data_IF_325329185848
#
_entry.id   IF_325329185848
#
_cell.length_a   1.000
_cell.length_b   1.000
_cell.length_c   1.000
_cell.angle_alpha   90.00
_cell.angle_beta   90.00
_cell.angle_gamma   90.00
#
_symmetry.space_group_name_H-M   'P 1'
#
loop_
_entity.id
_entity.type
_entity.pdbx_description
1 polymer ?
#
# COMPACT_ATOMS: atom_id res chain seq x y z
N UNK A 1 -16.23 11.61 67.65
CA UNK A 1 -16.53 10.61 67.27
C UNK A 1 -17.92 10.08 68.10
N UNK A 2 -19.13 10.37 67.31
CA UNK A 2 -20.37 10.29 67.54
C UNK A 2 -21.28 9.75 66.61
N UNK A 3 -22.01 8.80 66.89
CA UNK A 3 -23.07 8.37 66.11
C UNK A 3 -23.36 8.53 64.05
N UNK A 4 -24.03 7.78 63.47
CA UNK A 4 -24.95 7.09 64.08
C UNK A 4 -25.46 5.60 62.94
N UNK A 5 -26.41 4.83 63.87
CA UNK A 5 -27.22 3.73 63.56
C UNK A 5 -27.52 2.66 62.36
N UNK A 6 -28.07 1.07 62.05
CA UNK A 6 -27.92 0.27 61.48
C UNK A 6 -28.90 0.87 60.84
N UNK A 7 -29.26 -0.49 59.48
CA UNK A 7 -30.50 -0.69 59.22
C UNK A 7 -30.11 -2.24 58.33
N UNK A 8 -30.57 -3.11 58.77
CA UNK A 8 -30.80 -4.79 57.90
C UNK A 8 -31.79 -4.94 56.76
N UNK A 9 -31.78 -5.54 55.91
CA UNK A 9 -32.36 -6.60 55.57
C UNK A 9 -33.38 -6.23 54.14
N UNK A 10 -33.36 -6.65 53.05
CA UNK A 10 -34.53 -7.84 52.06
C UNK A 10 -33.78 -8.50 51.17
N UNK A 11 -33.77 -9.92 51.02
CA UNK A 11 -33.57 -10.27 50.04
C UNK A 11 -34.48 -10.40 49.53
N UNK A 12 -34.57 -10.50 47.91
CA UNK A 12 -35.16 -11.08 47.10
C UNK A 12 -34.68 -11.73 45.61
N UNK A 13 -34.70 -13.05 45.51
CA UNK A 13 -34.20 -13.73 44.44
C UNK A 13 -35.28 -13.69 43.56
N UNK A 14 -34.73 -13.22 42.17
CA UNK A 14 -36.22 -13.78 41.03
C UNK A 14 -35.12 -14.42 39.86
N UNK A 15 -35.08 -16.02 39.71
CA UNK A 15 -34.39 -16.48 38.44
C UNK A 15 -35.37 -16.62 37.68
N UNK A 16 -34.67 -16.35 36.41
CA UNK A 16 -35.27 -16.52 35.23
C UNK A 16 -34.25 -17.09 34.34
N UNK A 17 -35.12 -18.08 34.39
CA UNK A 17 -34.17 -19.35 33.55
C UNK A 17 -34.81 -19.00 32.06
N UNK A 18 -33.83 -18.37 30.80
CA UNK A 18 -34.84 -19.54 29.79
C UNK A 18 -33.67 -20.04 29.15
N UNK A 19 -33.78 -20.82 28.55
CA UNK A 19 -32.91 -22.03 27.61
C UNK A 19 -32.66 -21.70 26.38
N UNK A 20 -31.39 -22.22 25.93
CA UNK A 20 -31.45 -22.62 23.98
C UNK A 20 -31.68 -21.52 23.22
N UNK A 21 -30.26 -21.66 22.47
CA UNK A 21 -29.88 -22.05 21.53
C UNK A 21 -28.85 -22.28 21.14
N UNK A 22 -27.96 -23.88 21.20
CA UNK A 22 -27.18 -23.78 20.45
C UNK A 22 -26.52 -23.67 19.21
N UNK A 23 -25.94 -22.86 18.29
CA UNK A 23 -26.21 -22.62 17.03
C UNK A 23 -24.30 -23.14 17.38
N UNK A 24 -23.69 -24.13 16.95
CA UNK A 24 -22.61 -24.46 15.91
C UNK A 24 -22.60 -24.10 14.65
N UNK A 25 -22.15 -22.98 14.12
CA UNK A 25 -22.21 -22.93 12.93
C UNK A 25 -20.24 -22.90 12.57
N UNK A 26 -19.62 -24.37 12.59
CA UNK A 26 -19.04 -24.53 11.73
C UNK A 26 -18.35 -24.44 10.23
N UNK A 27 -18.48 -22.87 9.61
CA UNK A 27 -17.99 -22.92 8.27
C UNK A 27 -16.70 -22.47 8.50
N UNK A 28 -15.92 -23.58 8.29
CA UNK A 28 -14.19 -23.36 7.01
C UNK A 28 -15.32 -22.67 5.37
N UNK A 29 -14.59 -21.89 5.34
CA UNK A 29 -14.50 -21.48 4.06
C UNK A 29 -13.89 -20.31 3.50
N UNK A 30 -12.60 -19.86 2.74
CA UNK A 30 -12.55 -18.66 2.00
C UNK A 30 -11.75 -17.77 2.82
N UNK A 31 -10.18 -18.08 2.26
CA UNK A 31 -9.12 -17.36 2.56
C UNK A 31 -9.70 -16.37 1.00
N UNK A 32 -10.41 -15.08 1.44
CA UNK A 32 -10.73 -14.08 0.19
C UNK A 32 -10.01 -13.70 0.09
N UNK A 33 -9.15 -13.78 -0.73
CA UNK A 33 -8.50 -12.68 -1.71
C UNK A 33 -8.82 -11.44 -1.49
N UNK A 34 -9.20 -10.41 -0.21
CA UNK A 34 -9.99 -9.07 -0.80
C UNK A 34 -9.43 -8.74 -2.06
N UNK A 35 -9.74 -8.93 -2.92
CA UNK A 35 -9.58 -7.84 -4.65
C UNK A 35 -9.89 -6.33 -3.89
N UNK A 36 -9.01 -5.81 -3.55
CA UNK A 36 -9.21 -4.37 -2.96
C UNK A 36 -9.48 -3.77 -4.80
N UNK A 37 -10.69 -3.58 -4.97
CA UNK A 37 -11.30 -2.92 -5.89
C UNK A 37 -10.79 -1.06 -5.22
N UNK A 38 -9.66 -0.99 -5.93
CA UNK A 38 -9.02 0.50 -5.80
C UNK A 38 -10.62 1.76 -6.25
N UNK A 39 -11.32 2.08 -5.43
CA UNK A 39 -12.30 2.94 -5.96
C UNK A 39 -11.55 4.24 -6.13
N UNK A 40 -10.16 4.32 -6.87
CA UNK A 40 -9.86 5.79 -7.19
C UNK A 40 -10.41 5.54 -8.90
N UNK A 41 -11.00 7.27 -8.67
CA UNK A 41 -11.93 7.49 -10.21
C UNK A 41 -10.53 6.96 -10.88
N UNK A 42 -11.00 6.75 -12.15
CA UNK A 42 -10.18 6.32 -13.56
C UNK A 42 -9.14 4.80 -13.55
N UNK A 43 -9.20 4.73 -12.13
CA UNK A 43 -8.22 3.14 -12.21
C UNK A 43 -9.09 2.08 -12.68
N UNK A 44 -8.53 1.23 -13.70
CA UNK A 44 -9.77 0.11 -14.03
C UNK A 44 -9.65 -0.96 -12.90
N UNK A 45 -10.99 -1.64 -12.95
CA UNK A 45 -10.84 -2.66 -11.85
C UNK A 45 -9.92 -3.61 -11.97
N UNK A 46 -9.64 -3.88 -12.56
CA UNK A 46 -8.00 -5.25 -13.16
C UNK A 46 -6.51 -4.26 -13.54
N UNK A 47 -6.34 -3.25 -13.38
CA UNK A 47 -5.09 -2.52 -13.64
C UNK A 47 -3.83 -3.49 -14.09
N UNK A 48 -3.54 -2.72 -15.57
CA UNK A 48 -1.89 -3.56 -15.69
C UNK A 48 -0.76 -2.71 -14.71
N UNK A 49 -0.06 -2.80 -15.04
CA UNK A 49 1.18 -1.91 -14.10
C UNK A 49 0.87 -0.74 -14.53
N UNK A 50 1.28 -0.62 -16.45
CA UNK A 50 1.43 0.89 -16.46
C UNK A 50 -0.03 1.61 -16.44
N UNK A 51 -1.01 0.71 -16.49
CA UNK A 51 -2.68 2.07 -15.86
C UNK A 51 -2.36 2.64 -14.62
N UNK A 52 -1.49 1.99 -13.87
CA UNK A 52 -1.68 1.94 -12.58
C UNK A 52 -0.49 2.58 -12.03
N UNK A 53 0.57 3.02 -12.65
CA UNK A 53 1.97 4.21 -12.73
C UNK A 53 1.06 5.28 -13.35
N UNK A 54 0.33 5.31 -14.19
CA UNK A 54 -0.13 6.24 -15.11
C UNK A 54 -1.51 7.07 -14.28
N UNK A 55 -2.23 6.29 -13.80
CA UNK A 55 -3.21 6.74 -12.80
C UNK A 55 -2.32 7.24 -11.33
N UNK A 56 -1.30 7.10 -10.77
CA UNK A 56 -0.93 7.59 -9.31
C UNK A 56 0.40 8.93 -9.94
N UNK A 57 0.75 8.71 -11.57
CA UNK A 57 1.10 9.79 -11.70
C UNK A 57 0.26 11.42 -12.27
N UNK A 58 -0.84 11.01 -12.64
CA UNK A 58 -2.04 12.00 -13.16
C UNK A 58 -2.56 12.48 -11.36
N UNK A 59 -2.26 11.25 -10.12
CA UNK A 59 -2.77 12.23 -8.94
C UNK A 59 -1.80 12.53 -7.74
N UNK A 60 -0.74 12.95 -8.81
CA UNK A 60 0.51 13.36 -7.92
C UNK A 60 0.31 15.35 -7.51
N UNK A 61 0.36 15.47 -6.26
CA UNK A 61 1.57 14.92 -5.38
C UNK A 61 0.74 13.51 -4.47
N UNK A 62 1.26 12.75 -4.14
CA UNK A 62 1.36 11.44 -3.77
C UNK A 62 1.50 11.69 -2.11
N UNK A 63 0.79 12.29 -1.53
CA UNK A 63 1.05 12.96 -0.02
C UNK A 63 0.39 11.34 0.66
N UNK A 64 0.28 11.64 1.94
CA UNK A 64 -0.65 10.83 2.76
C UNK A 64 -1.72 10.62 2.45
N UNK A 65 -2.33 11.87 2.78
CA UNK A 65 -3.82 11.47 2.05
C UNK A 65 -4.19 10.98 0.78
N UNK A 66 -3.66 11.63 -0.46
CA UNK A 66 -3.91 11.10 -2.10
C UNK A 66 -3.46 9.82 -2.33
N UNK A 67 -1.78 9.34 -1.39
CA UNK A 67 -1.57 7.90 -1.53
C UNK A 67 -2.71 7.12 -0.77
N UNK A 68 -3.24 7.39 -0.07
CA UNK A 68 -4.15 6.12 0.98
C UNK A 68 -5.41 6.40 0.08
N UNK A 69 -5.94 7.21 -0.41
CA UNK A 69 -7.27 7.89 -1.20
C UNK A 69 -6.64 6.11 -2.83
N UNK A 70 -5.62 6.53 -3.21
CA UNK A 70 -5.13 5.89 -4.61
C UNK A 70 -5.16 4.53 -4.48
N UNK A 71 -4.54 3.89 -3.04
CA UNK A 71 -4.83 2.76 -2.93
C UNK A 71 -5.89 2.24 -1.71
N UNK A 72 -6.61 3.19 -1.59
CA UNK A 72 -7.99 2.44 -0.27
C UNK A 72 -7.30 1.87 0.76
N UNK A 73 -5.91 2.39 1.51
CA UNK A 73 -5.62 1.49 2.55
C UNK A 73 -4.89 2.89 3.27
N UNK A 74 -4.58 3.15 4.67
CA UNK A 74 -4.27 3.75 5.38
C UNK A 74 -2.74 3.93 5.45
N UNK A 75 -2.32 5.47 5.62
CA UNK A 75 -0.55 4.91 5.19
C UNK A 75 -0.45 6.20 6.54
N UNK A 76 0.53 4.88 7.43
CA UNK A 76 0.84 4.84 8.58
C UNK A 76 2.46 6.02 8.85
N UNK A 77 2.48 6.80 10.09
CA UNK A 77 3.98 6.58 10.14
C UNK A 77 4.86 6.15 10.62
N UNK A 78 6.26 5.73 9.62
CA UNK A 78 6.94 5.14 10.18
C UNK A 78 8.46 5.19 10.40
N UNK A 79 8.28 6.62 10.25
CA UNK A 79 9.84 7.29 10.98
C UNK A 79 9.25 8.56 10.83
N UNK A 80 9.84 9.62 11.32
CA UNK A 80 10.10 11.28 10.92
C UNK A 80 10.16 11.53 9.12
N UNK A 81 9.16 12.20 8.52
CA UNK A 81 8.59 12.32 7.56
C UNK A 81 9.20 10.94 6.74
N UNK A 82 8.61 10.08 6.78
CA UNK A 82 8.34 8.33 5.88
C UNK A 82 6.96 7.88 6.83
N UNK A 83 5.99 7.64 5.74
CA UNK A 83 4.82 7.04 5.88
C UNK A 83 5.09 5.62 5.04
N UNK A 84 4.57 4.66 5.38
CA UNK A 84 4.21 3.50 4.72
C UNK A 84 2.29 3.05 4.49
N UNK A 85 2.45 2.07 3.36
CA UNK A 85 0.97 1.95 3.39
C UNK A 85 0.89 -0.17 3.49
N UNK A 86 0.08 -0.47 4.39
CA UNK A 86 0.28 -1.72 4.37
C UNK A 86 -0.10 -2.48 2.55
N UNK A 87 0.66 -3.68 2.48
CA UNK A 87 0.16 -4.17 0.79
C UNK A 87 -1.15 -4.63 0.63
N UNK A 88 -1.30 -3.98 -0.49
CA UNK A 88 -2.69 -4.75 -1.08
C UNK A 88 -2.84 -5.29 -2.40
N UNK A 89 -3.95 -6.26 -2.97
CA UNK A 89 -3.92 -6.51 -4.49
C UNK A 89 -4.76 -5.76 -5.21
N UNK A 90 -4.00 -5.41 -6.65
CA UNK A 90 -5.51 -5.00 -7.17
C UNK A 90 -5.12 -5.45 -8.59
N UNK A 91 -6.27 -5.98 -8.71
CA UNK A 91 -7.17 -6.84 -9.49
C UNK A 91 -6.30 -8.33 -9.49
N UNK A 92 -6.54 -8.82 -10.83
CA UNK A 92 -5.59 -9.68 -10.65
C UNK A 92 -3.91 -9.86 -11.01
N UNK A 93 -3.85 -8.65 -11.87
CA UNK A 93 -2.66 -8.88 -12.78
C UNK A 93 -1.45 -7.85 -11.25
N UNK A 94 -1.57 -7.31 -10.41
CA UNK A 94 -0.95 -6.67 -9.49
C UNK A 94 -0.94 -6.88 -8.05
N UNK A 95 0.30 -7.72 -7.58
CA UNK A 95 0.32 -8.38 -5.94
C UNK A 95 1.07 -7.31 -4.95
N UNK A 96 0.53 -7.40 -3.82
CA UNK A 96 1.64 -6.94 -2.79
C UNK A 96 2.29 -5.22 -3.43
N UNK A 97 0.77 -4.33 -3.51
CA UNK A 97 1.08 -3.02 -4.32
C UNK A 97 0.78 -2.19 -2.72
N UNK A 98 1.88 -1.27 -2.75
CA UNK A 98 2.66 -0.73 -1.29
C UNK A 98 2.99 0.38 -1.22
N UNK A 99 2.78 1.34 -0.69
CA UNK A 99 3.74 2.33 -0.92
C UNK A 99 4.74 3.24 0.27
N UNK A 100 5.70 3.38 0.19
CA UNK A 100 6.60 4.74 1.21
C UNK A 100 6.52 6.11 0.58
N UNK A 101 6.12 6.74 1.65
CA UNK A 101 6.05 7.98 1.16
C UNK A 101 7.05 9.08 1.82
N UNK A 102 7.92 10.03 1.17
CA UNK A 102 8.95 10.43 1.77
C UNK A 102 8.80 12.14 1.93
N UNK A 103 8.69 13.17 3.06
CA UNK A 103 8.81 14.39 3.00
C UNK A 103 9.77 14.87 3.29
N UNK A 104 10.47 16.34 2.86
CA UNK A 104 11.13 17.08 2.95
C UNK A 104 10.98 17.37 4.85
N UNK A 105 12.46 18.07 5.29
CA UNK A 105 11.97 18.92 6.75
C UNK A 105 11.07 19.32 7.06
N UNK A 106 10.82 20.16 6.18
CA UNK A 106 9.82 21.43 6.10
C UNK A 106 8.05 20.55 5.86
N UNK A 107 7.98 19.40 5.80
CA UNK A 107 7.01 18.76 5.81
C UNK A 107 6.34 18.79 3.83
N UNK A 108 6.99 19.16 3.45
CA UNK A 108 6.65 19.03 1.86
C UNK A 108 6.11 17.72 0.92
N UNK A 109 6.20 17.41 0.31
CA UNK A 109 6.15 16.38 -0.29
C UNK A 109 7.17 15.72 -0.98
N UNK A 110 8.19 14.77 -1.00
CA UNK A 110 9.04 14.87 -1.77
C UNK A 110 8.88 14.01 -2.92
N UNK A 111 8.88 12.80 -2.58
CA UNK A 111 8.65 11.21 -3.39
C UNK A 111 7.47 10.34 -2.83
N UNK A 112 7.20 9.47 -3.69
CA UNK A 112 6.35 8.45 -2.89
C UNK A 112 6.91 6.94 -3.87
N UNK A 113 7.48 6.42 -3.58
CA UNK A 113 7.96 4.47 -3.89
C UNK A 113 6.41 3.87 -3.80
N UNK A 114 6.38 3.46 -5.22
CA UNK A 114 5.32 2.81 -5.04
C UNK A 114 5.95 1.25 -5.48
N UNK A 115 5.66 0.17 -4.71
CA UNK A 115 5.94 -1.29 -4.49
C UNK A 115 4.67 -2.28 -5.32
N UNK A 116 5.29 -2.75 -6.19
CA UNK A 116 4.19 -3.78 -6.45
C UNK A 116 5.27 -5.08 -6.98
N UNK A 117 3.91 -6.53 -7.16
CA UNK A 117 4.72 -7.26 -7.92
C UNK A 117 3.41 -7.95 -8.69
N UNK A 118 4.30 -7.87 -10.14
CA UNK A 118 3.36 -7.96 -11.66
C UNK A 118 3.04 -9.30 -11.64
N UNK A 119 2.11 -9.74 -11.99
CA UNK A 119 1.71 -11.31 -12.58
C UNK A 119 2.60 -11.60 -13.30
N UNK A 120 3.46 -10.58 -14.36
CA UNK A 120 3.86 -11.69 -15.58
C UNK A 120 5.22 -10.43 -15.66
N UNK A 121 5.96 -10.77 -15.32
CA UNK A 121 7.94 -10.09 -15.04
C UNK A 121 8.13 -8.83 -16.36
N UNK A 122 8.08 -7.86 -15.76
CA UNK A 122 8.68 -6.57 -16.63
C UNK A 122 10.03 -6.55 -16.86
N UNK A 123 10.57 -6.99 -17.87
CA UNK A 123 12.67 -6.67 -17.64
C UNK A 123 12.46 -5.59 -18.18
N UNK A 124 13.76 -5.09 -18.53
CA UNK A 124 14.25 -3.93 -18.69
C UNK A 124 13.88 -3.77 -20.36
N UNK A 125 13.90 -4.72 -21.02
CA UNK A 125 13.42 -4.22 -22.28
C UNK A 125 12.19 -4.27 -22.72
N UNK A 126 11.24 -4.64 -21.78
CA UNK A 126 9.94 -4.13 -21.71
C UNK A 126 9.44 -2.44 -21.30
N UNK A 127 10.57 -2.52 -19.79
CA UNK A 127 10.63 -0.96 -19.35
C UNK A 127 10.31 -0.32 -20.70
N UNK A 128 12.24 -0.49 -21.56
CA UNK A 128 12.36 0.35 -22.68
C UNK A 128 11.42 0.17 -23.46
N UNK A 129 10.59 -0.84 -24.02
CA UNK A 129 9.54 -0.61 -25.02
C UNK A 129 8.58 0.30 -24.39
N UNK A 130 7.41 0.43 -23.47
CA UNK A 130 7.11 2.27 -22.03
C UNK A 130 7.86 2.78 -22.14
N UNK A 131 9.11 3.13 -21.94
CA UNK A 131 9.59 4.24 -21.61
C UNK A 131 11.45 4.27 -22.65
N UNK A 132 11.65 4.83 -23.71
CA UNK A 132 12.15 4.57 -24.97
C UNK A 132 13.39 5.28 -24.28
N UNK A 133 13.45 6.50 -23.54
CA UNK A 133 14.10 7.50 -23.39
C UNK A 133 14.89 7.21 -21.99
N UNK A 134 14.12 6.01 -20.94
CA UNK A 134 14.72 5.70 -20.22
C UNK A 134 16.22 5.43 -20.02
N UNK A 135 17.03 5.97 -18.41
CA UNK A 135 18.45 5.82 -18.29
C UNK A 135 18.64 5.27 -17.01
N UNK A 136 19.84 4.68 -17.40
CA UNK A 136 20.14 4.03 -15.81
C UNK A 136 20.82 5.11 -15.13
N UNK A 137 20.43 5.11 -13.69
CA UNK A 137 20.65 5.98 -12.75
C UNK A 137 21.55 5.13 -11.63
N UNK A 138 21.40 4.31 -11.42
CA UNK A 138 21.99 3.57 -10.35
C UNK A 138 22.08 2.19 -10.70
N UNK A 139 23.56 1.33 -10.46
CA UNK A 139 23.79 -0.18 -10.32
C UNK A 139 23.64 -0.60 -9.21
N UNK A 140 23.00 -1.88 -8.94
CA UNK A 140 23.37 -2.96 -8.26
C UNK A 140 24.89 -2.85 -7.95
N UNK A 141 25.39 -2.92 -6.34
CA UNK A 141 26.75 -2.87 -6.62
C UNK A 141 27.68 -4.24 -6.39
N UNK A 142 26.55 -5.17 -6.38
CA UNK A 142 26.69 -6.65 -6.47
C UNK A 142 26.97 -7.61 -5.04
N UNK A 143 26.32 -6.64 -4.05
CA UNK A 143 27.04 -6.83 -2.53
C UNK A 143 25.91 -7.95 -2.06
N UNK A 144 24.53 -7.86 -2.57
CA UNK A 144 23.64 -8.97 -2.78
C UNK A 144 22.16 -9.22 -3.43
N UNK A 145 21.80 -10.26 -3.44
CA UNK A 145 20.68 -10.44 -4.32
C UNK A 145 19.46 -9.98 -4.25
N UNK A 146 19.55 -9.01 -3.22
CA UNK A 146 18.18 -8.47 -3.14
C UNK A 146 18.49 -6.35 -3.38
N UNK A 147 19.78 -6.37 -4.04
CA UNK A 147 20.20 -4.88 -4.63
C UNK A 147 19.22 -4.76 -6.12
N UNK A 148 19.10 -3.58 -6.64
CA UNK A 148 18.54 -3.25 -7.32
C UNK A 148 19.05 -1.81 -8.36
N UNK A 149 18.98 -2.29 -9.95
CA UNK A 149 19.05 -1.43 -10.65
C UNK A 149 17.84 -0.53 -10.75
N UNK A 150 18.53 1.02 -10.81
CA UNK A 150 17.19 2.03 -10.96
C UNK A 150 17.74 2.57 -12.02
N UNK A 151 16.15 2.67 -13.16
CA UNK A 151 16.33 3.69 -14.02
C UNK A 151 15.30 4.59 -14.12
N UNK A 152 16.05 6.25 -14.55
CA UNK A 152 15.45 7.07 -14.70
C UNK A 152 14.94 7.84 -16.05
N UNK A 153 13.72 8.27 -15.83
CA UNK A 153 13.28 8.70 -17.09
C UNK A 153 12.16 10.45 -16.55
N UNK A 154 12.43 11.34 -16.96
CA UNK A 154 11.45 12.50 -16.97
C UNK A 154 9.93 13.11 -18.60
N UNK A 155 9.10 12.56 -17.90
CA UNK A 155 7.96 13.04 -18.80
C UNK A 155 7.37 14.00 -17.76
N UNK A 156 6.65 14.60 -18.78
CA UNK A 156 5.51 15.74 -18.22
C UNK A 156 6.57 16.71 -17.38
N UNK A 157 6.01 16.51 -16.23
CA UNK A 157 6.40 17.17 -15.04
C UNK A 157 6.54 16.36 -14.12
N UNK A 158 7.14 14.83 -13.89
CA UNK A 158 7.05 14.03 -13.55
C UNK A 158 8.45 13.31 -13.70
N UNK A 159 9.25 12.94 -12.73
CA UNK A 159 10.63 12.27 -12.94
C UNK A 159 10.17 10.96 -11.91
N UNK A 160 10.52 9.53 -12.95
CA UNK A 160 9.93 8.19 -12.75
C UNK A 160 11.45 7.50 -12.09
N UNK A 161 11.62 6.98 -11.10
CA UNK A 161 13.02 6.42 -11.17
C UNK A 161 12.24 4.89 -10.58
N UNK A 162 12.40 4.02 -12.12
CA UNK A 162 11.96 2.40 -11.95
C UNK A 162 12.86 1.18 -11.47
N UNK A 163 12.98 0.48 -10.40
CA UNK A 163 13.57 -0.34 -9.98
C UNK A 163 12.97 -1.63 -10.22
N UNK A 164 14.42 -2.42 -10.95
CA UNK A 164 14.35 -3.50 -11.02
C UNK A 164 15.24 -4.36 -10.64
N UNK A 165 14.79 -5.26 -10.12
CA UNK A 165 15.64 -6.52 -8.66
C UNK A 165 17.04 -7.05 -9.51
N UNK A 166 17.64 -6.33 -9.22
CA UNK A 166 18.92 -7.49 -9.72
C UNK A 166 19.06 -8.93 -9.59
N UNK A 167 18.33 -9.80 -8.61
CA UNK A 167 18.19 -11.09 -9.06
C UNK A 167 17.14 -12.21 -9.64
N UNK A 168 16.44 -11.10 -9.60
CA UNK A 168 14.92 -11.54 -10.83
C UNK A 168 15.15 -10.95 -12.33
N UNK A 169 15.93 -9.51 -12.13
CA UNK A 169 15.42 -8.91 -13.69
C UNK A 169 13.75 -8.27 -13.72
N UNK A 170 13.17 -8.24 -12.72
CA UNK A 170 11.98 -8.06 -12.78
C UNK A 170 11.55 -6.32 -12.41
N UNK A 171 10.89 -6.12 -12.99
CA UNK A 171 10.20 -4.68 -12.07
C UNK A 171 9.65 -4.63 -11.26
N UNK A 172 10.26 -3.86 -10.00
CA UNK A 172 9.18 -4.33 -8.37
C UNK A 172 8.97 -3.09 -7.96
N UNK A 173 9.06 -1.61 -8.96
CA UNK A 173 8.20 -0.62 -8.06
C UNK A 173 8.82 0.60 -8.67
N UNK A 174 8.20 1.81 -8.68
CA UNK A 174 8.64 3.07 -9.21
C UNK A 174 8.70 4.25 -8.13
N UNK A 175 9.29 4.86 -7.97
CA UNK A 175 9.30 6.44 -7.47
C UNK A 175 8.81 7.50 -8.29
N UNK A 176 7.95 8.12 -7.65
CA UNK A 176 7.27 9.55 -8.54
C UNK A 176 7.81 10.43 -7.80
N UNK A 177 8.67 11.47 -8.13
CA UNK A 177 8.66 12.72 -7.64
C UNK A 177 8.52 13.89 -8.61
N UNK A 178 8.75 15.44 -8.52
CA UNK A 178 8.35 16.53 -9.48
C UNK A 178 9.42 16.47 -10.04
N UNK A 179 9.39 16.52 -11.45
CA UNK A 179 10.53 17.21 -12.34
C UNK A 179 11.35 18.29 -11.16
N UNK A 180 12.51 17.82 -11.77
CA UNK A 180 13.88 18.91 -11.16
C UNK A 180 13.95 19.94 -11.78
#
# INVERSE_FOLDING_TARGET
MALTRPRSTMMTTAAATLAAAVMVATSACGGGDTVSNASTPGMPADPTVWQFIDTASAHMPLTQESTSTLLDTPAEQILPRRWETEPITLGTHLKNVASTIFYTDDQQWERTYLKFTPDTCITLDGLKAQYPDITLERLASGHSPKEVNEYGTTRDNTHFIFTIEAGSGCLTGVDLSPKQ
#
